data_IF_536666501507
#
_entry.id   IF_536666501507
#
_cell.length_a   1.000
_cell.length_b   1.000
_cell.length_c   1.000
_cell.angle_alpha   90.00
_cell.angle_beta   90.00
_cell.angle_gamma   90.00
#
_symmetry.space_group_name_H-M   'P 1'
#
loop_
_entity.id
_entity.type
_entity.pdbx_description
1 polymer ?
#
# COMPACT_ATOMS: atom_id res chain seq x y z
N UNK A 1 -1.58 29.63 -6.10
CA UNK A 1 -2.83 28.99 -7.10
C UNK A 1 -1.75 28.37 -8.63
N UNK A 2 -0.75 29.33 -8.19
CA UNK A 2 -0.01 29.09 -10.06
C UNK A 2 0.65 27.64 -10.56
N UNK A 3 1.09 27.06 -8.97
CA UNK A 3 2.09 25.80 -8.91
C UNK A 3 1.59 24.76 -9.20
N UNK A 4 0.29 24.81 -8.63
CA UNK A 4 -0.94 23.45 -9.34
C UNK A 4 -0.84 22.84 -10.50
N UNK A 5 -0.89 23.95 -11.40
CA UNK A 5 -1.23 24.41 -12.89
C UNK A 5 -0.83 23.63 -13.51
N UNK A 6 1.05 24.12 -13.19
CA UNK A 6 2.29 23.65 -13.95
C UNK A 6 2.34 22.20 -13.63
N UNK A 7 2.52 22.00 -12.30
CA UNK A 7 2.40 20.27 -12.27
C UNK A 7 1.40 19.28 -12.86
N UNK A 8 0.21 19.57 -12.94
CA UNK A 8 -0.56 19.14 -13.88
C UNK A 8 -0.21 19.47 -15.52
N UNK A 9 -0.39 20.36 -15.51
CA UNK A 9 0.35 20.15 -17.46
C UNK A 9 1.36 19.49 -17.80
N UNK A 10 2.57 19.35 -16.97
CA UNK A 10 3.49 18.56 -17.16
C UNK A 10 3.43 17.00 -16.63
N UNK A 11 2.06 16.12 -16.12
CA UNK A 11 1.52 14.99 -16.05
C UNK A 11 0.88 14.75 -17.15
N UNK A 12 0.00 15.29 -17.83
CA UNK A 12 -0.71 15.59 -18.59
C UNK A 12 -0.48 15.88 -20.05
N UNK A 13 1.01 15.72 -20.84
CA UNK A 13 1.45 16.10 -21.79
C UNK A 13 0.83 14.58 -22.69
N UNK A 14 0.21 13.66 -21.82
CA UNK A 14 -0.29 12.32 -22.57
C UNK A 14 -2.30 12.23 -22.22
N UNK A 15 -3.17 11.34 -22.08
CA UNK A 15 -4.43 11.67 -21.81
C UNK A 15 -4.42 10.84 -20.75
N UNK A 16 -5.36 10.82 -19.64
CA UNK A 16 -5.95 10.28 -18.25
C UNK A 16 -5.57 8.95 -18.79
N UNK A 17 -5.72 7.99 -19.75
CA UNK A 17 -6.06 6.82 -20.24
C UNK A 17 -4.65 6.41 -19.97
N UNK A 18 -4.10 6.91 -21.40
CA UNK A 18 -2.78 6.54 -21.31
C UNK A 18 -2.05 7.03 -20.23
N UNK A 19 -1.61 7.80 -19.37
CA UNK A 19 -1.33 7.87 -18.27
C UNK A 19 -1.55 6.76 -17.19
N UNK A 20 -2.88 6.33 -17.14
CA UNK A 20 -3.04 5.00 -16.35
C UNK A 20 -2.75 3.69 -16.79
N UNK A 21 -2.74 3.61 -18.13
CA UNK A 21 -1.77 2.53 -18.62
C UNK A 21 -0.47 2.28 -18.51
N UNK A 22 0.35 3.53 -18.60
CA UNK A 22 1.30 3.15 -18.59
C UNK A 22 2.15 3.05 -16.95
N UNK A 23 1.41 3.68 -15.93
CA UNK A 23 1.79 3.39 -14.46
C UNK A 23 1.63 2.27 -14.33
N UNK A 24 -0.13 1.70 -15.08
CA UNK A 24 0.32 0.19 -14.58
C UNK A 24 0.90 -0.99 -15.22
N UNK A 25 1.59 -0.64 -16.51
CA UNK A 25 3.12 -1.22 -17.03
C UNK A 25 4.14 -1.26 -16.00
N UNK A 26 3.89 0.00 -15.25
CA UNK A 26 5.63 0.14 -14.45
C UNK A 26 5.12 -0.76 -13.31
N UNK A 27 4.23 -0.20 -12.51
CA UNK A 27 3.38 -1.46 -11.11
C UNK A 27 3.90 -2.57 -11.05
N UNK A 28 2.87 -2.96 -12.39
CA UNK A 28 2.93 -4.16 -12.93
C UNK A 28 3.93 -5.28 -13.17
N UNK A 29 5.01 -4.14 -14.12
CA UNK A 29 5.99 -4.91 -14.38
C UNK A 29 6.71 -5.52 -13.69
N UNK A 30 8.55 -6.43 -14.45
CA UNK A 30 9.33 -6.61 -13.31
C UNK A 30 10.26 -6.03 -12.69
N UNK A 31 10.60 -5.90 -10.97
CA UNK A 31 10.78 -4.95 -10.42
C UNK A 31 12.58 -5.71 -10.26
N UNK A 32 13.35 -4.86 -9.98
CA UNK A 32 15.01 -5.65 -9.66
C UNK A 32 14.86 -6.18 -7.96
N UNK A 33 13.67 -5.73 -7.07
CA UNK A 33 13.76 -6.36 -5.98
C UNK A 33 12.36 -7.10 -5.26
N UNK A 34 12.88 -8.15 -5.14
CA UNK A 34 11.84 -9.43 -4.16
C UNK A 34 11.57 -8.81 -2.85
N UNK A 35 10.29 -8.30 -2.11
CA UNK A 35 9.86 -7.75 -0.89
C UNK A 35 10.16 -8.70 0.16
N UNK A 36 10.50 -10.36 -0.27
CA UNK A 36 10.62 -10.82 0.55
C UNK A 36 12.07 -11.43 0.87
N UNK A 37 13.20 -10.08 0.19
CA UNK A 37 14.29 -10.06 0.71
C UNK A 37 14.50 -8.58 1.83
N UNK A 38 13.20 -8.25 1.87
CA UNK A 38 13.67 -7.23 3.05
C UNK A 38 13.71 -7.37 4.59
N UNK A 39 15.05 -6.75 4.94
CA UNK A 39 15.35 -6.93 6.33
C UNK A 39 14.42 -6.27 6.94
N UNK A 40 14.00 -6.11 8.57
CA UNK A 40 13.43 -5.47 9.46
C UNK A 40 13.99 -4.21 9.76
N UNK A 41 13.59 -3.23 9.03
CA UNK A 41 13.75 -1.69 9.37
C UNK A 41 14.20 -1.50 11.05
N UNK A 42 13.44 -1.82 11.32
CA UNK A 42 13.68 -1.24 13.12
C UNK A 42 13.52 -3.09 13.78
N UNK A 43 15.44 -3.37 13.46
CA UNK A 43 15.72 -4.42 14.65
C UNK A 43 15.46 -4.55 16.35
N UNK A 44 15.65 -2.90 16.91
CA UNK A 44 16.08 -2.54 17.75
C UNK A 44 14.54 -2.01 18.40
N UNK A 45 13.28 -2.92 17.98
CA UNK A 45 11.58 -2.08 18.32
C UNK A 45 11.57 -0.64 18.46
N UNK A 46 12.14 -0.14 17.63
CA UNK A 46 12.07 1.28 17.77
C UNK A 46 11.08 2.05 16.83
N UNK A 47 10.45 0.78 16.49
CA UNK A 47 9.23 0.87 15.09
C UNK A 47 8.49 -0.31 14.87
N UNK A 48 7.61 -0.02 14.12
CA UNK A 48 6.53 -0.87 13.50
C UNK A 48 6.17 -0.77 12.31
N UNK A 49 6.11 -2.08 11.64
CA UNK A 49 5.76 -2.00 9.63
C UNK A 49 4.42 -2.65 9.95
N UNK A 50 3.31 -1.85 9.26
CA UNK A 50 2.07 -2.86 9.54
C UNK A 50 1.98 -2.79 8.41
N UNK A 51 0.94 -3.71 7.60
CA UNK A 51 0.37 -4.06 6.24
C UNK A 51 -1.18 -4.16 6.00
N UNK A 52 -1.79 -3.15 5.84
CA UNK A 52 -2.91 -3.51 5.46
C UNK A 52 -3.97 -3.54 4.02
N UNK A 53 -4.62 -4.77 3.34
CA UNK A 53 -5.41 -5.59 2.74
C UNK A 53 -6.84 -5.45 2.76
N UNK A 54 -7.25 -5.27 2.08
CA UNK A 54 -8.94 -5.95 1.69
C UNK A 54 -8.43 -6.76 1.32
N UNK A 55 -9.63 -8.03 1.62
CA UNK A 55 -9.43 -9.62 1.15
C UNK A 55 -10.18 -10.03 -0.25
N UNK A 56 -11.43 -8.43 -0.14
CA UNK A 56 -11.97 -8.64 -1.78
C UNK A 56 -11.45 -7.67 -2.69
N UNK A 57 -10.09 -7.62 -2.49
CA UNK A 57 -9.60 -6.60 -3.85
C UNK A 57 -9.16 -7.50 -4.62
N UNK A 58 -9.51 -6.70 -5.99
CA UNK A 58 -9.97 -8.01 -7.31
C UNK A 58 -8.41 -7.96 -8.03
N UNK A 59 -7.59 -6.82 -7.63
CA UNK A 59 -6.20 -6.94 -8.71
C UNK A 59 -5.14 -7.88 -7.99
N UNK A 60 -4.84 -7.26 -6.59
CA UNK A 60 -4.34 -8.65 -6.13
C UNK A 60 -4.58 -9.22 -4.52
N UNK A 61 -4.98 -10.77 -4.57
CA UNK A 61 -5.26 -11.46 -3.98
C UNK A 61 -4.40 -11.57 -2.75
N UNK A 62 -5.53 -11.22 -1.23
CA UNK A 62 -5.37 -11.24 -0.22
C UNK A 62 -3.71 -12.04 0.44
N UNK A 63 -4.18 -13.52 -0.31
CA UNK A 63 -3.04 -14.87 0.31
C UNK A 63 -1.22 -14.43 -0.42
N UNK A 64 -1.66 -13.16 -1.08
CA UNK A 64 0.19 -12.96 -1.72
C UNK A 64 0.17 -12.11 -0.51
N UNK A 65 -0.09 -11.21 0.87
CA UNK A 65 -0.03 -10.61 1.78
C UNK A 65 0.17 -11.54 2.47
N UNK A 66 -0.45 -12.28 2.80
CA UNK A 66 -0.55 -13.57 3.98
C UNK A 66 0.81 -14.59 4.04
N UNK A 67 1.07 -14.30 2.75
CA UNK A 67 2.07 -15.48 2.58
C UNK A 67 3.85 -14.08 2.84
N UNK A 68 3.94 -13.01 2.41
CA UNK A 68 4.64 -11.85 2.60
C UNK A 68 4.53 -11.87 4.27
N UNK A 69 3.84 -11.55 4.83
CA UNK A 69 3.69 -11.28 6.03
C UNK A 69 4.28 -12.86 7.01
N UNK A 70 3.77 -13.70 6.45
CA UNK A 70 4.42 -15.33 7.47
C UNK A 70 5.64 -15.44 6.78
N UNK A 71 6.43 -14.96 5.67
CA UNK A 71 7.88 -14.54 5.68
C UNK A 71 8.17 -13.72 6.20
N UNK A 72 7.70 -12.26 6.52
CA UNK A 72 8.29 -11.27 7.02
C UNK A 72 7.89 -11.50 8.43
N UNK A 73 8.19 -11.95 9.76
CA UNK A 73 7.90 -11.64 10.92
C UNK A 73 7.45 -10.50 11.43
N UNK A 74 8.11 -9.62 11.07
CA UNK A 74 8.48 -8.22 11.47
C UNK A 74 7.19 -7.37 11.26
N UNK A 75 6.62 -8.14 9.67
CA UNK A 75 5.89 -6.91 9.33
C UNK A 75 4.07 -7.65 9.97
N UNK A 76 3.54 -6.65 11.12
CA UNK A 76 2.49 -6.69 11.20
C UNK A 76 1.12 -6.27 10.17
N UNK A 77 0.48 -8.02 10.26
CA UNK A 77 -0.33 -7.50 8.97
C UNK A 77 -2.05 -7.68 9.45
N UNK A 78 -2.68 -6.77 8.74
CA UNK A 78 -4.09 -6.51 8.86
C UNK A 78 -4.80 -7.22 7.91
N UNK A 79 -5.94 -7.63 8.17
CA UNK A 79 -6.98 -7.55 6.99
C UNK A 79 -8.00 -7.75 6.94
N UNK A 80 -8.72 -6.93 5.84
CA UNK A 80 -9.94 -6.01 6.23
C UNK A 80 -11.40 -6.56 5.42
N UNK A 81 -12.17 -7.40 6.30
CA UNK A 81 -12.83 -8.25 5.52
C UNK A 81 -14.24 -7.43 4.65
N UNK A 82 -14.39 -8.28 3.55
CA UNK A 82 -15.62 -7.67 2.90
C UNK A 82 -15.02 -6.37 1.76
N UNK A 83 -13.69 -5.76 1.98
CA UNK A 83 -13.04 -4.54 1.50
C UNK A 83 -12.43 -4.73 0.37
N UNK A 84 -12.34 -3.45 -0.89
CA UNK A 84 -11.82 -3.70 -1.52
C UNK A 84 -10.39 -2.68 -1.93
N UNK A 85 -9.68 -2.12 -2.85
CA UNK A 85 -8.67 -1.33 -2.95
C UNK A 85 -9.23 -0.06 -1.93
N UNK A 86 -10.41 0.95 -1.93
CA UNK A 86 -10.51 1.86 -1.10
C UNK A 86 -10.58 1.84 -0.22
N UNK A 87 -10.50 0.90 0.88
CA UNK A 87 -11.00 0.53 2.38
C UNK A 87 -10.37 1.82 3.17
N UNK A 88 -9.49 2.42 2.35
CA UNK A 88 -8.47 3.15 3.72
C UNK A 88 -9.96 4.95 3.58
N UNK A 89 -10.69 4.62 2.93
CA UNK A 89 -11.99 6.02 2.72
C UNK A 89 -13.11 5.67 3.53
N UNK A 90 -13.17 4.35 4.50
CA UNK A 90 -14.12 3.58 5.50
C UNK A 90 -13.31 4.46 6.84
N UNK A 91 -14.76 5.32 7.21
CA UNK A 91 -13.97 6.13 8.64
C UNK A 91 -13.54 4.84 9.56
N UNK A 92 -14.29 3.93 9.85
CA UNK A 92 -13.34 2.94 10.99
C UNK A 92 -12.52 2.41 10.84
N UNK A 93 -12.01 1.82 9.61
CA UNK A 93 -11.04 2.05 9.16
C UNK A 93 -9.94 2.68 8.86
N UNK A 94 -9.62 3.63 8.68
CA UNK A 94 -9.42 4.61 8.74
C UNK A 94 -8.87 5.37 10.29
N UNK A 95 -9.37 5.20 10.65
CA UNK A 95 -9.08 5.62 12.40
C UNK A 95 -8.82 4.61 13.16
N UNK A 96 -8.82 3.43 12.67
CA UNK A 96 -8.11 2.24 13.25
C UNK A 96 -6.24 2.33 12.91
N UNK A 97 -6.11 2.70 11.21
CA UNK A 97 -5.26 2.64 10.82
C UNK A 97 -4.10 3.80 11.45
N UNK A 98 -5.02 5.16 11.85
CA UNK A 98 -4.24 5.97 12.43
C UNK A 98 -3.93 6.00 13.99
N UNK A 99 -4.64 5.12 14.44
CA UNK A 99 -4.53 4.82 15.87
C UNK A 99 -3.49 3.94 16.19
N UNK A 100 -3.00 3.00 15.54
CA UNK A 100 -2.16 2.02 15.03
C UNK A 100 -0.90 2.77 15.21
N UNK A 101 -0.71 3.98 14.40
CA UNK A 101 0.24 4.14 13.61
C UNK A 101 0.78 5.45 15.17
N UNK A 102 0.00 6.10 15.55
CA UNK A 102 0.21 7.28 16.50
C UNK A 102 0.17 6.46 17.85
N UNK A 103 -0.45 5.01 18.40
CA UNK A 103 -0.08 5.33 19.35
C UNK A 103 0.41 3.61 19.87
N UNK A 104 0.64 3.19 18.39
CA UNK A 104 1.69 1.46 18.77
C UNK A 104 0.26 0.45 19.30
N UNK A 105 -0.62 0.61 19.42
CA UNK A 105 -1.74 -0.38 19.49
C UNK A 105 -2.11 -1.22 18.67
N UNK A 106 -2.24 -2.96 18.78
CA UNK A 106 -2.64 -3.59 18.33
C UNK A 106 -4.23 -4.33 18.45
#
# INVERSE_FOLDING_TARGET
MLSISITLSYVRQQSVSESICRDANVGFGTWDFDPLDLDNPFPNNEGQVHLWQGDDYQLVPAMLQRYIAQKLSWIQYHEVPGAGHLFPYIQEVSADIMKTQLLGEN
#
